data_IF_578024587858
#
_entry.id   IF_578024587858
#
_cell.length_a   1.000
_cell.length_b   1.000
_cell.length_c   1.000
_cell.angle_alpha   90.00
_cell.angle_beta   90.00
_cell.angle_gamma   90.00
#
_symmetry.space_group_name_H-M   'P 1'
#
loop_
_entity.id
_entity.type
_entity.pdbx_description
1 polymer ?
#
# COMPACT_ATOMS: atom_id res chain seq x y z
N UNK A 1 4.18 -27.37 12.28
CA UNK A 1 5.23 -26.47 11.89
C UNK A 1 5.11 -25.33 11.85
N UNK A 2 5.84 -24.43 12.54
CA UNK A 2 5.85 -22.97 12.70
C UNK A 2 5.60 -22.38 10.97
N UNK A 3 4.61 -21.68 10.74
CA UNK A 3 4.52 -20.87 9.45
C UNK A 3 5.86 -20.08 8.57
N UNK A 4 6.48 -20.11 9.59
CA UNK A 4 7.71 -18.69 9.11
C UNK A 4 8.50 -19.42 10.23
N UNK A 5 9.78 -18.66 10.45
CA UNK A 5 10.82 -18.55 10.92
C UNK A 5 11.34 -16.81 10.87
N UNK A 6 11.64 -16.72 12.49
CA UNK A 6 12.66 -15.51 12.26
C UNK A 6 14.06 -15.18 12.97
N UNK A 7 14.54 -14.52 12.32
CA UNK A 7 16.05 -13.82 13.45
C UNK A 7 16.59 -12.59 13.21
N UNK A 8 17.20 -12.22 14.12
CA UNK A 8 17.93 -11.03 14.36
C UNK A 8 19.49 -11.51 14.01
N UNK A 9 19.78 -10.90 13.06
CA UNK A 9 21.83 -10.73 12.89
C UNK A 9 21.67 -9.88 13.63
N UNK A 10 23.75 -9.92 14.30
CA UNK A 10 23.85 -9.52 15.10
C UNK A 10 24.26 -7.94 14.56
N UNK A 11 24.17 -7.58 13.76
CA UNK A 11 23.67 -6.19 12.98
C UNK A 11 22.34 -5.44 12.52
N UNK A 12 21.49 -6.40 13.41
CA UNK A 12 20.00 -5.98 12.99
C UNK A 12 19.36 -6.16 12.19
N UNK A 13 19.94 -7.22 11.42
CA UNK A 13 19.28 -7.19 10.22
C UNK A 13 18.26 -8.34 10.63
N UNK A 14 17.21 -8.28 10.35
CA UNK A 14 15.97 -9.15 10.71
C UNK A 14 15.76 -10.39 9.18
N UNK A 15 16.11 -11.59 9.54
CA UNK A 15 15.33 -12.82 8.80
C UNK A 15 14.75 -13.49 8.73
N UNK A 16 13.74 -13.42 7.37
CA UNK A 16 12.46 -14.05 7.70
C UNK A 16 12.73 -15.13 6.57
N UNK A 17 12.18 -16.77 7.10
CA UNK A 17 12.12 -17.67 6.11
C UNK A 17 10.56 -18.76 6.29
N UNK A 18 10.27 -18.89 4.97
CA UNK A 18 8.90 -19.40 4.94
C UNK A 18 8.81 -20.72 3.89
N UNK A 19 9.28 -21.32 4.65
CA UNK A 19 9.68 -23.15 4.16
C UNK A 19 8.38 -23.43 3.10
N UNK A 20 8.22 -23.43 1.95
CA UNK A 20 7.27 -24.06 1.23
C UNK A 20 7.30 -25.04 0.42
N UNK A 21 7.62 -26.18 0.53
CA UNK A 21 8.81 -27.47 0.24
C UNK A 21 7.89 -27.95 -1.19
N UNK A 22 7.01 -27.49 -1.63
CA UNK A 22 6.12 -27.84 -2.57
C UNK A 22 5.70 -26.55 -3.69
N UNK A 23 6.89 -26.11 -3.50
CA UNK A 23 6.77 -24.58 -4.72
C UNK A 23 8.37 -25.14 -5.54
N UNK A 24 8.33 -24.72 -6.76
CA UNK A 24 9.10 -24.66 -8.07
C UNK A 24 9.74 -23.05 -8.26
N UNK A 25 9.25 -22.45 -7.55
CA UNK A 25 10.23 -21.22 -7.34
C UNK A 25 10.56 -20.52 -5.85
N UNK A 26 10.80 -19.90 -5.42
CA UNK A 26 11.32 -18.86 -4.66
C UNK A 26 11.13 -17.44 -5.04
N UNK A 27 11.12 -16.93 -3.47
CA UNK A 27 10.78 -15.56 -3.53
C UNK A 27 11.88 -14.83 -2.67
N UNK A 28 12.64 -13.87 -2.91
CA UNK A 28 13.65 -13.14 -2.31
C UNK A 28 12.96 -12.00 -2.12
N UNK A 29 12.88 -11.27 -0.73
CA UNK A 29 12.09 -9.64 -0.63
C UNK A 29 12.87 -8.93 -0.10
N UNK A 30 13.21 -7.79 0.25
CA UNK A 30 13.81 -6.71 1.02
C UNK A 30 13.25 -5.79 1.73
N UNK A 31 12.58 -5.87 2.44
CA UNK A 31 11.72 -4.16 3.03
C UNK A 31 12.58 -3.67 3.81
N UNK A 32 12.58 -2.12 3.34
CA UNK A 32 13.03 -1.20 4.27
C UNK A 32 11.73 -0.41 5.13
N UNK A 33 12.00 0.16 6.06
CA UNK A 33 10.93 1.20 6.87
C UNK A 33 11.22 2.52 6.41
N UNK A 34 11.24 2.67 5.40
CA UNK A 34 11.24 3.83 5.09
C UNK A 34 10.30 3.98 3.91
N UNK A 35 9.45 5.52 3.62
CA UNK A 35 9.14 5.40 2.28
C UNK A 35 7.50 7.07 2.50
N UNK A 36 7.35 7.49 1.82
CA UNK A 36 7.08 9.15 1.31
C UNK A 36 7.03 9.65 2.63
N UNK A 37 6.24 9.04 3.75
CA UNK A 37 5.92 9.95 5.26
C UNK A 37 7.31 9.74 5.83
N UNK A 38 8.48 9.48 5.54
CA UNK A 38 9.82 9.93 6.26
C UNK A 38 10.14 11.12 5.39
N UNK A 39 9.31 11.65 4.74
CA UNK A 39 10.25 12.91 3.87
C UNK A 39 9.79 14.04 4.33
N UNK A 40 10.81 15.05 4.20
CA UNK A 40 10.29 16.71 4.50
C UNK A 40 9.90 17.29 3.23
N UNK A 41 8.79 18.46 3.05
CA UNK A 41 8.29 18.94 2.10
C UNK A 41 9.41 19.44 1.04
N UNK A 42 10.42 19.17 1.08
CA UNK A 42 11.29 19.83 0.51
C UNK A 42 12.18 18.52 -0.31
N UNK A 43 11.59 17.53 0.19
CA UNK A 43 12.55 16.08 -0.11
C UNK A 43 11.20 14.80 -0.51
N UNK A 44 9.97 15.78 -0.95
CA UNK A 44 9.26 14.94 -1.31
C UNK A 44 9.51 14.08 -2.28
N UNK A 45 9.58 12.45 -2.85
CA UNK A 45 10.07 11.57 -3.75
C UNK A 45 11.20 11.04 -3.42
N UNK A 46 11.69 11.35 -2.71
CA UNK A 46 13.02 11.05 -2.19
C UNK A 46 13.40 9.47 -2.09
N UNK A 47 12.34 8.80 -1.36
CA UNK A 47 12.07 7.11 -1.64
C UNK A 47 11.95 6.30 -2.31
N UNK A 48 10.98 7.20 -2.96
CA UNK A 48 10.54 6.60 -5.06
C UNK A 48 12.15 6.59 -5.70
N UNK A 49 12.80 7.78 -5.73
CA UNK A 49 14.07 8.09 -6.55
C UNK A 49 14.96 7.70 -6.38
N UNK A 50 14.96 7.30 -4.50
CA UNK A 50 16.15 6.39 -4.37
C UNK A 50 16.13 4.61 -5.00
N UNK A 51 14.60 4.14 -4.79
CA UNK A 51 14.68 2.93 -5.16
C UNK A 51 14.85 2.98 -6.86
N UNK A 52 14.72 3.98 -7.46
CA UNK A 52 14.95 3.74 -8.88
C UNK A 52 16.61 3.89 -9.41
N UNK A 53 17.39 5.02 -8.60
CA UNK A 53 18.91 5.13 -8.55
C UNK A 53 19.21 3.84 -8.00
N UNK A 54 18.86 2.91 -7.26
CA UNK A 54 19.62 1.55 -6.46
C UNK A 54 19.51 0.51 -7.82
N UNK A 55 18.54 0.71 -8.78
CA UNK A 55 18.37 -0.37 -10.56
C UNK A 55 19.84 -0.12 -10.77
N UNK A 56 20.60 1.44 -10.88
CA UNK A 56 21.64 1.65 -11.68
C UNK A 56 22.68 1.17 -11.41
N UNK A 57 23.19 0.08 -10.88
CA UNK A 57 23.93 -1.07 -10.66
C UNK A 57 24.81 -0.59 -9.31
N UNK A 58 25.72 -1.36 -8.80
CA UNK A 58 26.42 -1.57 -7.96
C UNK A 58 27.67 -1.36 -7.64
N UNK A 59 28.74 -1.74 -7.01
CA UNK A 59 30.05 -2.00 -6.67
C UNK A 59 30.55 -3.36 -7.93
N UNK A 60 29.75 -4.20 -7.50
CA UNK A 60 29.73 -5.65 -8.21
C UNK A 60 29.19 -5.39 -9.61
N UNK A 61 28.08 -4.60 -9.99
CA UNK A 61 27.45 -5.25 -11.16
C UNK A 61 27.54 -3.72 -11.77
N UNK A 62 28.79 -2.96 -12.50
CA UNK A 62 28.40 -1.61 -12.60
C UNK A 62 27.98 -0.56 -13.55
N UNK A 63 26.63 -1.68 -14.13
CA UNK A 63 25.55 -0.87 -15.07
C UNK A 63 24.27 -1.52 -14.25
N UNK A 64 23.15 -0.74 -14.49
CA UNK A 64 21.54 -1.57 -14.41
C UNK A 64 21.48 -3.12 -15.29
N UNK A 65 22.16 -3.07 -16.45
CA UNK A 65 21.93 -3.78 -17.35
C UNK A 65 22.71 -4.95 -17.03
N UNK A 66 23.68 -4.68 -16.59
CA UNK A 66 24.43 -6.16 -15.77
C UNK A 66 23.99 -6.29 -14.46
N UNK A 67 23.35 -5.48 -13.62
CA UNK A 67 22.62 -6.08 -12.64
C UNK A 67 21.29 -7.16 -13.09
N UNK A 68 20.81 -6.20 -13.92
CA UNK A 68 19.44 -7.02 -14.69
C UNK A 68 19.74 -8.37 -15.51
N UNK A 69 20.51 -8.73 -16.34
CA UNK A 69 21.22 -9.81 -16.67
C UNK A 69 21.32 -10.55 -15.35
N UNK A 70 22.13 -10.05 -13.97
CA UNK A 70 22.43 -11.14 -13.30
C UNK A 70 21.01 -11.90 -12.45
N UNK A 71 20.00 -11.27 -12.54
CA UNK A 71 18.87 -11.21 -11.94
C UNK A 71 17.94 -12.44 -12.78
N UNK A 72 18.22 -11.66 -14.09
CA UNK A 72 17.51 -12.71 -15.26
C UNK A 72 18.13 -13.81 -15.31
N UNK A 73 19.53 -14.39 -15.13
CA UNK A 73 20.22 -15.65 -14.99
C UNK A 73 19.78 -16.85 -14.13
N UNK A 74 19.22 -15.99 -12.77
CA UNK A 74 18.47 -16.85 -11.73
C UNK A 74 17.07 -17.34 -12.03
N UNK A 75 16.88 -16.54 -13.03
CA UNK A 75 15.07 -16.72 -13.44
C UNK A 75 14.45 -16.14 -13.12
N UNK A 76 14.81 -14.88 -12.70
CA UNK A 76 13.90 -13.56 -12.19
C UNK A 76 13.99 -12.40 -13.28
N UNK A 77 13.46 -11.48 -12.70
CA UNK A 77 13.55 -9.61 -12.69
C UNK A 77 13.64 -9.08 -11.33
N UNK A 78 14.72 -7.95 -10.72
CA UNK A 78 14.03 -7.20 -9.57
C UNK A 78 13.31 -6.56 -10.17
N UNK A 79 12.20 -6.20 -9.24
CA UNK A 79 10.58 -5.57 -8.53
C UNK A 79 11.26 -4.69 -7.60
N UNK A 80 10.56 -3.26 -7.50
CA UNK A 80 10.72 -2.49 -6.27
C UNK A 80 9.35 -1.63 -6.90
N UNK A 81 8.89 -1.26 -5.09
CA UNK A 81 7.84 -0.25 -4.52
C UNK A 81 7.78 0.32 -3.61
N UNK A 82 7.74 1.89 -3.74
CA UNK A 82 7.76 2.38 -2.47
C UNK A 82 6.51 3.01 -2.18
N UNK A 83 6.10 2.40 -0.89
CA UNK A 83 4.31 3.02 -0.14
C UNK A 83 4.92 4.49 0.67
N UNK A 84 3.64 4.46 1.40
CA UNK A 84 4.12 5.52 2.28
C UNK A 84 5.17 4.79 3.58
N UNK A 85 5.14 3.61 4.00
CA UNK A 85 5.53 3.76 5.57
C UNK A 85 6.81 2.72 4.95
N UNK A 86 6.89 2.17 3.57
CA UNK A 86 7.83 1.01 3.29
C UNK A 86 8.40 0.83 1.80
N UNK A 87 9.48 0.65 1.98
CA UNK A 87 10.44 0.37 0.19
C UNK A 87 10.44 -1.09 0.02
N UNK A 88 10.14 -2.02 -1.00
CA UNK A 88 10.03 -3.17 -0.84
C UNK A 88 11.17 -3.57 -2.31
N UNK A 89 12.01 -4.50 -1.96
CA UNK A 89 13.15 -4.94 -2.97
C UNK A 89 12.42 -6.13 -3.60
N UNK A 90 12.09 -6.95 -4.68
CA UNK A 90 12.02 -8.23 -4.61
C UNK A 90 12.10 -9.13 -5.72
N UNK A 91 12.36 -10.30 -6.34
CA UNK A 91 12.71 -11.55 -7.07
C UNK A 91 12.15 -12.77 -7.00
N UNK A 92 10.91 -13.08 -8.20
CA UNK A 92 10.69 -14.64 -8.04
C UNK A 92 12.27 -15.06 -9.04
N UNK A 93 12.56 -16.10 -7.73
CA UNK A 93 14.06 -16.82 -8.78
C UNK A 93 13.48 -18.24 -8.77
N UNK A 94 14.78 -19.10 -9.08
CA UNK A 94 14.69 -20.71 -8.95
C UNK A 94 15.14 -21.14 -7.37
N UNK A 95 15.13 -21.82 -7.28
CA UNK A 95 15.13 -22.13 -5.66
C UNK A 95 16.92 -22.78 -5.56
N UNK A 96 17.58 -22.88 -6.61
CA UNK A 96 19.22 -23.17 -6.10
C UNK A 96 20.08 -22.57 -6.22
N UNK A 97 19.50 -21.03 -6.78
CA UNK A 97 19.97 -19.55 -6.78
C UNK A 97 19.41 -18.77 -5.40
N UNK A 98 18.81 -19.35 -4.65
CA UNK A 98 18.14 -18.46 -3.21
C UNK A 98 19.66 -17.72 -2.49
N UNK A 99 20.91 -18.12 -2.67
CA UNK A 99 22.26 -17.33 -1.89
C UNK A 99 22.66 -16.50 -2.80
N UNK A 100 22.61 -16.72 -4.44
CA UNK A 100 23.20 -16.05 -5.66
C UNK A 100 21.89 -14.53 -5.32
N UNK A 101 20.85 -14.61 -4.90
CA UNK A 101 19.58 -14.15 -5.08
C UNK A 101 20.08 -12.82 -3.96
N UNK A 102 20.14 -13.92 -2.78
CA UNK A 102 20.65 -12.92 -1.90
C UNK A 102 21.98 -11.74 -1.62
N UNK A 103 22.87 -12.14 -2.19
CA UNK A 103 24.03 -11.99 -2.48
C UNK A 103 23.90 -10.56 -3.80
N UNK A 104 22.54 -10.73 -4.63
CA UNK A 104 22.49 -9.70 -5.53
C UNK A 104 22.16 -8.39 -4.93
N UNK A 105 20.91 -8.68 -4.11
CA UNK A 105 20.04 -8.09 -3.30
C UNK A 105 21.70 -6.96 -2.77
N UNK A 106 22.18 -8.00 -1.70
CA UNK A 106 22.96 -7.06 -0.46
C UNK A 106 24.23 -6.06 -1.01
N UNK A 107 24.69 -6.77 -2.64
CA UNK A 107 25.36 -5.62 -3.37
C UNK A 107 24.75 -4.44 -3.69
N UNK A 108 23.45 -4.93 -4.46
CA UNK A 108 22.30 -3.28 -4.63
C UNK A 108 21.83 -2.64 -3.21
N UNK A 109 22.05 -2.66 -2.34
CA UNK A 109 21.61 -2.09 -1.30
C UNK A 109 22.62 -1.83 -0.61
N UNK A 110 23.72 -2.67 -0.33
CA UNK A 110 25.02 -2.11 0.35
C UNK A 110 26.03 -1.23 -0.34
N UNK A 111 25.97 -1.41 -1.88
CA UNK A 111 27.32 -0.31 -2.22
C UNK A 111 26.82 -0.15 -3.94
N UNK A 112 25.23 0.86 -3.18
CA UNK A 112 24.88 1.19 -5.13
C UNK A 112 25.66 2.28 -5.52
N UNK A 113 26.08 2.59 -7.06
CA UNK A 113 26.75 3.23 -7.70
C UNK A 113 26.39 4.78 -7.77
N UNK A 114 25.03 5.14 -7.55
CA UNK A 114 23.72 6.28 -7.85
C UNK A 114 24.95 7.13 -9.14
N UNK A 115 25.14 6.48 -10.40
CA UNK A 115 25.29 6.92 -11.35
C UNK A 115 23.65 7.23 -12.31
N UNK A 116 23.64 8.11 -13.20
CA UNK A 116 22.86 8.39 -13.82
C UNK A 116 21.22 8.93 -13.69
N UNK A 117 22.14 9.78 -12.03
CA UNK A 117 20.32 10.97 -11.47
C UNK A 117 19.91 11.41 -12.37
N UNK A 118 20.14 12.48 -13.67
CA UNK A 118 19.48 13.24 -14.70
C UNK A 118 18.75 12.27 -15.65
N UNK A 119 19.34 11.08 -16.04
CA UNK A 119 18.20 10.28 -16.63
C UNK A 119 17.08 9.61 -16.11
N UNK A 120 17.40 9.44 -14.66
CA UNK A 120 16.17 8.93 -13.74
C UNK A 120 15.16 10.09 -13.44
N UNK A 121 15.71 11.07 -13.22
CA UNK A 121 14.73 12.41 -13.20
C UNK A 121 14.16 12.39 -13.70
N UNK A 122 14.47 12.55 -15.42
CA UNK A 122 13.25 12.85 -16.37
C UNK A 122 12.24 11.46 -16.45
N UNK A 123 12.84 10.29 -16.33
CA UNK A 123 12.10 8.89 -15.91
C UNK A 123 10.80 9.25 -15.13
N UNK A 124 11.14 9.62 -13.92
CA UNK A 124 10.24 9.93 -13.01
C UNK A 124 9.19 10.79 -13.21
N UNK A 125 9.81 12.06 -13.73
CA UNK A 125 8.90 13.05 -14.16
C UNK A 125 8.17 12.54 -15.14
N UNK A 126 8.53 11.90 -16.03
CA UNK A 126 7.54 11.56 -17.25
C UNK A 126 6.69 10.73 -16.50
N UNK A 127 7.00 9.80 -15.67
CA UNK A 127 5.96 9.03 -14.54
C UNK A 127 4.86 9.56 -14.00
N UNK A 128 5.29 10.51 -13.51
CA UNK A 128 4.24 11.77 -12.73
C UNK A 128 3.31 12.43 -13.90
N UNK A 129 3.67 12.53 -14.98
CA UNK A 129 2.68 13.09 -15.83
C UNK A 129 1.69 11.99 -15.73
N UNK A 130 1.32 11.09 -15.78
CA UNK A 130 0.04 9.98 -15.34
C UNK A 130 -0.87 10.62 -14.82
N UNK A 131 -0.34 11.38 -13.20
CA UNK A 131 -1.05 12.17 -12.28
C UNK A 131 -1.37 13.48 -12.63
N UNK A 132 -1.42 14.15 -13.55
CA UNK A 132 -1.33 15.44 -13.75
C UNK A 132 -2.76 15.74 -15.18
N UNK A 133 -3.36 16.48 -15.06
CA UNK A 133 -4.11 17.18 -16.31
C UNK A 133 -2.95 17.86 -17.74
N UNK A 134 -3.55 17.82 -18.38
CA UNK A 134 -3.22 18.71 -19.74
C UNK A 134 -2.43 19.58 -19.11
N UNK A 135 -2.89 20.39 -18.66
CA UNK A 135 -2.43 22.16 -17.20
C UNK A 135 -2.09 21.73 -16.39
N UNK A 136 -1.43 20.61 -15.89
CA UNK A 136 -0.27 20.21 -14.76
C UNK A 136 -1.43 20.15 -13.58
N UNK A 137 -2.55 20.06 -13.71
CA UNK A 137 -2.70 19.81 -12.07
C UNK A 137 -3.27 18.39 -11.81
N UNK A 138 -2.81 18.24 -10.74
CA UNK A 138 -2.98 16.73 -9.68
C UNK A 138 -4.59 16.65 -10.27
N UNK A 139 -4.99 15.35 -10.46
CA UNK A 139 -5.76 14.82 -11.16
C UNK A 139 -5.90 13.34 -10.62
N UNK A 140 -4.76 12.59 -10.02
CA UNK A 140 -5.47 11.37 -9.57
C UNK A 140 -5.78 11.48 -7.85
N UNK A 141 -6.82 10.37 -8.48
CA UNK A 141 -7.80 10.42 -6.64
C UNK A 141 -7.52 10.40 -5.75
N UNK A 142 -6.43 9.45 -5.47
CA UNK A 142 -6.04 8.98 -4.57
C UNK A 142 -4.72 10.18 -3.77
N UNK A 143 -4.30 10.58 -4.75
CA UNK A 143 -3.18 11.64 -4.19
C UNK A 143 -3.81 12.96 -3.49
N UNK A 144 -5.04 13.35 -4.25
CA UNK A 144 -6.49 14.51 -3.82
C UNK A 144 -6.96 13.91 -2.81
N UNK A 145 -7.40 12.70 -2.27
CA UNK A 145 -8.27 12.13 -0.95
C UNK A 145 -7.03 11.87 0.01
N UNK A 146 -6.09 11.56 -0.12
CA UNK A 146 -4.80 11.51 0.71
C UNK A 146 -4.61 12.94 1.54
N UNK A 147 -4.38 13.69 0.53
CA UNK A 147 -4.39 15.32 0.84
C UNK A 147 -5.49 16.01 2.06
N UNK A 148 -6.67 15.71 1.56
CA UNK A 148 -8.09 15.57 2.41
C UNK A 148 -7.71 15.09 3.45
N UNK A 149 -7.60 13.84 3.48
CA UNK A 149 -7.69 13.12 4.75
C UNK A 149 -6.53 13.65 5.66
N UNK A 150 -5.51 14.26 5.18
CA UNK A 150 -4.20 14.11 5.89
C UNK A 150 -3.26 15.69 5.82
N UNK A 151 -4.02 16.53 5.98
CA UNK A 151 -3.66 17.98 5.91
C UNK A 151 -2.31 18.12 6.15
N UNK A 152 -1.23 18.72 5.32
CA UNK A 152 -0.05 18.77 6.49
C UNK A 152 0.89 17.79 6.67
N UNK A 153 0.20 16.91 6.54
CA UNK A 153 0.52 15.80 6.69
C UNK A 153 2.01 14.77 5.88
N UNK A 154 3.12 14.44 5.97
CA UNK A 154 3.28 13.07 4.79
C UNK A 154 2.62 12.66 4.17
N UNK A 155 1.87 11.58 5.02
CA UNK A 155 0.84 10.37 4.06
C UNK A 155 -0.37 11.75 3.21
N UNK A 156 -0.46 12.61 3.44
CA UNK A 156 -1.23 12.96 2.29
C UNK A 156 -0.12 13.74 0.90
N UNK A 157 0.70 13.67 0.98
CA UNK A 157 1.86 13.84 -0.63
C UNK A 157 2.00 12.63 -0.68
N UNK A 158 1.62 12.98 -2.07
CA UNK A 158 1.96 12.21 -3.58
C UNK A 158 3.36 11.37 -3.00
N UNK A 159 3.16 9.92 -3.49
CA UNK A 159 4.45 8.67 -3.01
C UNK A 159 6.20 9.41 -3.80
N UNK A 160 5.78 9.04 -5.76
CA UNK A 160 6.22 10.22 -6.42
C UNK A 160 6.93 11.74 -5.79
N UNK A 161 6.11 12.09 -5.12
CA UNK A 161 6.51 13.65 -5.16
C UNK A 161 5.79 14.46 -5.50
N UNK A 162 6.59 15.86 -5.82
CA UNK A 162 6.29 17.25 -6.46
C UNK A 162 6.81 16.82 -7.72
N UNK A 163 6.71 17.82 -8.98
CA UNK A 163 7.34 18.03 -10.39
C UNK A 163 8.62 18.90 -9.24
N UNK A 164 8.03 20.14 -8.72
CA UNK A 164 8.99 20.77 -8.33
C UNK A 164 10.03 20.45 -7.28
N UNK A 165 9.49 19.51 -6.60
CA UNK A 165 10.93 18.42 -5.54
C UNK A 165 11.66 17.41 -5.99
N UNK A 166 10.93 16.83 -7.37
CA UNK A 166 11.59 16.33 -8.48
C UNK A 166 12.55 16.70 -8.73
N UNK A 167 12.48 17.51 -9.33
CA UNK A 167 13.42 18.93 -10.01
C UNK A 167 14.17 19.26 -9.18
N UNK A 168 14.19 19.67 -7.89
CA UNK A 168 15.10 19.87 -7.06
C UNK A 168 16.30 19.08 -6.40
N UNK A 169 15.25 17.80 -6.42
CA UNK A 169 16.78 16.64 -5.42
C UNK A 169 17.45 16.61 -6.22
N UNK A 170 18.89 17.27 -5.12
CA UNK A 170 20.25 16.43 -5.18
C UNK A 170 20.44 15.07 -5.19
N UNK A 171 21.84 14.67 -6.03
CA UNK A 171 22.35 13.84 -5.91
C UNK A 171 22.51 13.50 -3.78
N UNK A 172 23.25 14.73 -3.26
CA UNK A 172 23.42 14.42 -1.94
C UNK A 172 22.07 14.64 -0.79
N UNK A 173 21.49 14.90 -1.51
CA UNK A 173 20.13 14.56 -0.73
C UNK A 173 19.97 13.05 -0.36
N UNK A 174 19.22 12.52 -2.02
CA UNK A 174 19.18 11.12 -2.32
C UNK A 174 20.24 10.50 -1.10
N UNK A 175 21.49 10.55 -1.12
CA UNK A 175 22.37 10.09 -0.94
C UNK A 175 22.18 9.86 0.89
N UNK A 176 22.00 11.09 1.71
CA UNK A 176 21.78 11.66 3.11
C UNK A 176 20.53 10.44 3.07
N UNK A 177 19.61 10.63 2.15
CA UNK A 177 17.97 9.16 2.71
C UNK A 177 18.65 8.28 2.55
N UNK A 178 19.41 8.23 1.56
CA UNK A 178 20.20 6.34 1.77
C UNK A 178 20.72 6.48 2.90
N UNK A 179 22.01 6.80 3.46
CA UNK A 179 22.58 6.85 4.48
C UNK A 179 21.56 6.89 5.78
N UNK A 180 20.25 7.40 5.90
CA UNK A 180 19.69 7.78 6.95
C UNK A 180 19.09 6.41 7.40
N UNK A 181 18.36 6.01 6.34
CA UNK A 181 17.50 4.73 6.70
C UNK A 181 17.73 3.56 5.90
N UNK A 182 18.78 3.35 5.00
CA UNK A 182 19.51 1.70 4.74
C UNK A 182 20.32 1.42 5.53
N UNK A 183 19.80 0.71 6.38
CA UNK A 183 20.74 0.28 7.46
C UNK A 183 20.02 -1.22 7.52
N UNK A 184 20.81 -1.99 8.10
CA UNK A 184 20.14 -3.48 8.61
C UNK A 184 19.49 -3.68 9.65
N UNK A 185 19.38 -2.57 10.99
CA UNK A 185 18.54 -2.57 11.76
C UNK A 185 17.23 -1.77 11.72
N UNK A 186 16.95 -1.42 10.18
CA UNK A 186 15.80 -0.91 9.15
C UNK A 186 15.09 -1.64 8.17
N UNK A 187 15.89 -3.03 7.64
CA UNK A 187 15.40 -3.92 7.10
C UNK A 187 15.53 -5.19 7.45
N UNK A 188 14.43 -5.89 6.38
CA UNK A 188 13.97 -7.31 6.95
C UNK A 188 14.21 -7.74 5.32
N UNK A 189 15.05 -8.87 5.31
CA UNK A 189 15.11 -9.97 4.32
C UNK A 189 14.13 -10.86 5.01
N UNK A 190 13.34 -11.40 3.62
CA UNK A 190 12.37 -12.48 3.67
C UNK A 190 12.61 -13.24 2.44
N UNK A 191 12.75 -14.34 2.56
CA UNK A 191 12.71 -15.72 1.51
C UNK A 191 11.35 -16.76 2.08
N UNK A 192 10.65 -16.53 0.79
CA UNK A 192 9.60 -18.21 0.62
C UNK A 192 10.05 -19.01 -0.38
N UNK A 193 9.70 -20.01 0.00
CA UNK A 193 9.81 -21.06 -1.34
C UNK A 193 10.75 -22.63 -0.64
N UNK A 194 10.87 -23.81 -1.52
CA UNK A 194 11.24 -24.61 -1.11
C UNK A 194 12.74 -24.83 -0.37
N UNK A 195 12.87 -23.92 0.64
CA UNK A 195 14.31 -23.67 1.33
C UNK A 195 14.30 -24.22 2.59
N UNK A 196 15.42 -23.86 3.18
CA UNK A 196 16.06 -24.39 4.33
C UNK A 196 16.17 -23.03 5.10
N UNK A 197 15.45 -22.86 6.39
CA UNK A 197 15.73 -21.66 7.28
C UNK A 197 17.31 -21.17 7.33
N UNK A 198 18.09 -22.52 7.69
CA UNK A 198 19.15 -22.31 8.17
C UNK A 198 20.43 -21.72 7.54
N UNK A 199 19.97 -22.42 5.93
CA UNK A 199 21.06 -22.25 4.40
C UNK A 199 20.36 -20.43 4.05
N UNK A 200 19.21 -19.73 4.35
CA UNK A 200 18.76 -19.06 4.41
C UNK A 200 19.73 -17.82 5.14
N UNK A 201 19.60 -17.95 6.43
CA UNK A 201 20.42 -17.26 7.36
C UNK A 201 21.67 -17.04 7.26
N UNK A 202 22.24 -18.27 6.87
CA UNK A 202 23.58 -18.72 6.94
C UNK A 202 24.20 -17.66 5.25
N UNK A 203 23.41 -17.55 4.44
CA UNK A 203 23.77 -16.43 3.13
C UNK A 203 23.05 -15.41 3.50
N UNK A 204 22.39 -15.14 4.29
CA UNK A 204 22.26 -13.77 5.12
C UNK A 204 22.99 -12.78 5.29
N UNK A 205 23.69 -13.79 6.62
CA UNK A 205 24.76 -13.36 7.62
C UNK A 205 26.12 -13.22 6.91
N UNK A 206 26.24 -13.58 5.54
CA UNK A 206 27.50 -13.76 4.79
C UNK A 206 27.79 -12.54 3.64
N UNK A 207 26.12 -12.39 3.09
CA UNK A 207 26.39 -11.05 2.05
C UNK A 207 25.94 -9.65 2.80
N UNK A 208 25.00 -9.90 3.94
CA UNK A 208 25.18 -8.94 4.51
C UNK A 208 26.24 -8.41 5.88
N UNK A 209 27.32 -8.94 5.87
CA UNK A 209 28.38 -8.99 7.16
C UNK A 209 29.04 -7.82 6.65
N UNK A 210 29.34 -6.79 7.94
CA UNK A 210 29.75 -5.61 8.06
C UNK A 210 28.90 -4.45 7.40
N UNK A 211 27.96 -4.81 6.91
CA UNK A 211 26.46 -3.58 6.65
C UNK A 211 26.55 -3.08 7.95
N UNK A 212 26.49 -2.02 7.95
CA UNK A 212 26.33 -1.13 9.63
C UNK A 212 25.62 0.59 9.38
N UNK A 213 24.97 0.30 10.66
CA UNK A 213 24.04 1.56 10.38
C UNK A 213 23.51 2.23 11.64
N UNK A 214 22.55 3.28 12.24
CA UNK A 214 22.04 2.93 13.52
C UNK A 214 20.58 3.32 12.86
N UNK A 215 19.60 2.50 13.59
CA UNK A 215 18.28 2.60 13.48
C UNK A 215 17.56 4.17 13.32
N UNK A 216 16.95 4.43 11.91
CA UNK A 216 16.70 5.70 11.90
C UNK A 216 15.41 6.42 13.08
N UNK A 217 15.49 7.62 13.40
CA UNK A 217 14.27 7.94 13.89
C UNK A 217 12.82 7.44 13.51
N UNK A 218 11.79 7.29 14.51
CA UNK A 218 10.21 7.24 13.75
C UNK A 218 10.11 8.52 12.99
N UNK A 219 9.50 8.06 12.18
CA UNK A 219 8.58 8.87 11.32
C UNK A 219 7.64 9.60 11.94
N UNK A 220 7.34 11.19 12.01
CA UNK A 220 6.23 11.25 12.68
C UNK A 220 4.67 11.23 12.56
N UNK A 221 4.31 10.91 14.01
CA UNK A 221 2.97 10.28 13.50
C UNK A 221 2.13 11.78 13.85
N UNK A 222 0.74 10.69 13.21
CA UNK A 222 -0.47 11.70 12.58
C UNK A 222 -1.02 12.20 13.96
N UNK A 223 -0.87 13.57 14.19
CA UNK A 223 -2.30 13.76 15.79
C UNK A 223 -3.10 15.20 14.75
N UNK A 224 -3.28 14.61 13.74
CA UNK A 224 -4.42 16.04 12.85
C UNK A 224 -5.53 15.78 14.01
N UNK A 225 -6.55 17.27 14.09
CA UNK A 225 -7.29 17.26 14.75
C UNK A 225 -8.68 16.72 14.24
N UNK A 226 -9.69 16.22 14.21
CA UNK A 226 -10.79 15.73 13.81
C UNK A 226 -11.65 16.91 13.08
N UNK A 227 -11.51 17.21 11.79
CA UNK A 227 -12.11 18.26 11.03
C UNK A 227 -13.93 18.60 11.36
N UNK A 228 -14.21 19.33 11.99
CA UNK A 228 -15.98 19.03 12.29
C UNK A 228 -16.63 19.02 10.78
N UNK A 229 -16.91 17.74 10.19
CA UNK A 229 -17.55 18.10 8.68
C UNK A 229 -16.81 17.37 7.79
N UNK A 230 -17.26 17.09 6.50
CA UNK A 230 -16.64 16.47 5.53
C UNK A 230 -16.41 17.36 4.58
N UNK A 231 -15.14 17.08 4.13
CA UNK A 231 -13.98 17.32 2.89
C UNK A 231 -14.29 17.23 1.59
N UNK A 232 -14.83 18.13 0.93
CA UNK A 232 -14.94 17.92 -0.55
C UNK A 232 -14.01 18.13 -1.65
N UNK A 233 -13.40 17.83 -2.50
CA UNK A 233 -12.89 18.42 -3.56
C UNK A 233 -13.12 17.57 -4.55
N UNK A 234 -12.90 18.87 -5.50
CA UNK A 234 -13.65 19.23 -7.20
C UNK A 234 -12.45 19.08 -8.25
N UNK A 235 -11.87 18.70 -9.07
CA UNK A 235 -10.83 19.06 -9.68
C UNK A 235 -11.90 18.84 -11.21
N UNK A 236 -11.96 19.61 -12.21
CA UNK A 236 -12.33 19.46 -13.76
C UNK A 236 -11.16 18.70 -14.35
N UNK A 237 -11.16 17.88 -15.01
CA UNK A 237 -10.24 17.36 -16.22
C UNK A 237 -11.34 16.97 -17.16
N UNK A 238 -10.89 16.92 -18.85
CA UNK A 238 -10.89 16.30 -19.94
C UNK A 238 -11.20 15.04 -20.05
N UNK A 239 -11.78 14.27 -19.18
CA UNK A 239 -12.11 12.46 -19.22
C UNK A 239 -13.28 12.72 -20.16
N UNK A 240 -13.68 11.14 -20.46
CA UNK A 240 -15.28 11.02 -20.65
C UNK A 240 -15.87 10.24 -19.90
N UNK A 241 -15.68 10.40 -18.48
CA UNK A 241 -15.99 9.79 -17.38
C UNK A 241 -15.39 10.74 -15.66
N UNK A 242 -16.24 10.72 -15.05
CA UNK A 242 -16.02 11.20 -13.84
C UNK A 242 -15.96 9.72 -12.82
N UNK A 243 -14.54 10.26 -12.26
CA UNK A 243 -14.13 9.70 -10.92
C UNK A 243 -14.54 10.53 -9.82
N UNK A 244 -15.14 8.89 -8.65
CA UNK A 244 -15.58 9.70 -7.87
C UNK A 244 -14.98 8.50 -6.84
N UNK A 245 -14.52 8.99 -5.53
CA UNK A 245 -13.84 8.57 -4.70
C UNK A 245 -14.91 8.78 -3.22
N UNK A 246 -14.94 8.00 -2.27
CA UNK A 246 -15.74 8.72 -1.04
C UNK A 246 -14.57 7.35 -0.36
N UNK A 247 -14.14 8.03 0.92
CA UNK A 247 -13.58 7.78 1.83
C UNK A 247 -13.88 8.38 3.36
N UNK A 248 -13.13 7.40 4.24
CA UNK A 248 -13.19 7.73 5.37
C UNK A 248 -11.74 7.67 6.19
N UNK A 249 -11.80 8.65 6.84
CA UNK A 249 -10.28 8.75 7.48
C UNK A 249 -10.54 7.30 9.08
N UNK A 250 -9.61 6.48 9.20
CA UNK A 250 -9.85 5.17 10.23
C UNK A 250 -8.48 5.30 11.51
N UNK A 251 -9.15 4.55 12.32
CA UNK A 251 -7.27 4.14 13.17
C UNK A 251 -6.61 3.48 12.15
N UNK A 252 -5.37 3.12 12.46
CA UNK A 252 -4.27 2.67 12.30
C UNK A 252 -4.19 0.85 12.42
N UNK A 253 -3.05 0.18 11.51
CA UNK A 253 -3.43 -1.17 11.70
C UNK A 253 -3.24 -1.82 13.13
N UNK A 254 -3.02 -1.10 14.39
CA UNK A 254 -3.17 -2.02 15.77
C UNK A 254 -4.51 -1.32 16.38
N UNK A 255 -5.45 -1.13 15.73
CA UNK A 255 -6.57 -1.23 16.50
C UNK A 255 -7.35 -1.69 16.78
N UNK A 256 -8.55 -2.32 17.85
CA UNK A 256 -9.05 -3.03 18.30
C UNK A 256 -10.03 -3.57 16.47
N UNK A 257 -10.65 -2.44 16.20
CA UNK A 257 -11.17 -3.02 14.87
C UNK A 257 -10.78 -3.56 13.59
N UNK A 258 -9.33 -3.08 13.46
CA UNK A 258 -8.58 -3.58 12.20
C UNK A 258 -9.02 -4.74 11.39
N UNK A 259 -9.62 -5.58 12.34
CA UNK A 259 -9.81 -7.26 11.84
C UNK A 259 -11.37 -7.30 11.40
N UNK A 260 -12.46 -6.03 11.39
CA UNK A 260 -13.05 -5.35 11.31
C UNK A 260 -13.04 -4.91 9.93
N UNK A 261 -12.56 -4.09 10.03
CA UNK A 261 -12.32 -2.64 8.69
C UNK A 261 -11.69 -4.15 7.57
N UNK A 262 -11.09 -4.83 7.81
CA UNK A 262 -10.43 -5.60 6.71
C UNK A 262 -11.48 -6.77 6.43
N UNK A 263 -12.96 -7.13 7.20
CA UNK A 263 -14.19 -7.34 6.77
C UNK A 263 -14.73 -6.41 5.93
N UNK A 264 -15.02 -5.16 6.72
CA UNK A 264 -15.97 -4.40 6.15
C UNK A 264 -15.62 -4.15 4.85
N UNK A 265 -14.06 -4.13 4.45
CA UNK A 265 -13.59 -3.71 3.26
C UNK A 265 -14.33 -4.64 1.92
N UNK A 266 -14.44 -5.97 2.47
CA UNK A 266 -14.91 -7.36 1.68
C UNK A 266 -16.10 -7.45 1.49
N UNK A 267 -17.17 -6.98 2.46
CA UNK A 267 -18.51 -6.87 2.58
C UNK A 267 -18.83 -5.60 1.10
N UNK A 268 -17.90 -4.71 1.50
CA UNK A 268 -18.50 -3.61 0.54
C UNK A 268 -17.75 -3.81 -0.96
N UNK A 269 -16.76 -4.09 -1.35
CA UNK A 269 -15.90 -4.03 -2.36
C UNK A 269 -15.11 -5.66 -3.33
N UNK A 270 -15.27 -6.77 -2.32
CA UNK A 270 -14.79 -8.00 -2.63
C UNK A 270 -15.56 -8.87 -3.22
N UNK A 271 -15.13 -8.99 -5.39
CA UNK A 271 -16.18 -10.33 -5.46
C UNK A 271 -17.23 -9.67 -5.81
N UNK A 272 -18.07 -10.20 -7.10
CA UNK A 272 -19.43 -9.70 -7.98
C UNK A 272 -20.76 -9.71 -6.84
N UNK A 273 -20.43 -10.86 -5.10
CA UNK A 273 -21.42 -10.45 -4.47
C UNK A 273 -21.24 -9.24 -3.54
N UNK A 274 -20.33 -8.33 -3.75
CA UNK A 274 -20.35 -7.33 -2.98
C UNK A 274 -21.00 -6.00 -2.86
N UNK A 275 -21.46 -5.43 -1.51
CA UNK A 275 -22.61 -4.44 -1.74
C UNK A 275 -22.33 -3.13 -2.85
N UNK A 276 -21.81 -3.02 -3.23
CA UNK A 276 -20.95 -2.13 -4.00
C UNK A 276 -21.15 -2.60 -5.42
N UNK A 277 -20.80 -3.57 -5.61
CA UNK A 277 -21.06 -4.47 -7.17
C UNK A 277 -22.60 -4.80 -7.44
N UNK A 278 -23.19 -4.98 -6.53
CA UNK A 278 -24.59 -5.50 -6.53
C UNK A 278 -25.46 -4.22 -6.66
N UNK A 279 -25.12 -3.39 -5.90
CA UNK A 279 -26.32 -1.97 -5.89
C UNK A 279 -25.56 -0.94 -7.39
N UNK A 280 -24.26 -0.86 -7.30
CA UNK A 280 -24.02 -0.08 -8.34
C UNK A 280 -24.05 -0.74 -9.69
N UNK A 281 -23.19 -1.56 -9.94
CA UNK A 281 -23.54 -2.43 -11.42
C UNK A 281 -24.89 -3.19 -11.65
N UNK A 282 -24.86 -4.03 -10.69
CA UNK A 282 -26.07 -5.27 -11.35
C UNK A 282 -27.77 -4.34 -11.38
N UNK A 283 -27.77 -3.33 -10.09
CA UNK A 283 -29.30 -2.78 -9.97
C UNK A 283 -29.31 -2.10 -10.66
N UNK A 284 -28.16 -0.90 -10.60
CA UNK A 284 -28.76 0.95 -10.80
C UNK A 284 -27.49 0.65 -12.31
N UNK A 285 -27.26 -0.60 -12.66
CA UNK A 285 -26.59 -0.42 -14.25
C UNK A 285 -25.28 1.13 -14.39
N UNK A 286 -24.84 1.58 -12.91
CA UNK A 286 -23.91 2.90 -13.25
C UNK A 286 -22.16 2.91 -13.66
N UNK A 287 -21.90 1.78 -13.26
CA UNK A 287 -20.50 1.71 -13.34
C UNK A 287 -20.09 0.31 -14.16
N UNK A 288 -19.37 -0.02 -14.41
CA UNK A 288 -18.62 -1.75 -14.73
C UNK A 288 -18.28 -1.89 -13.35
N UNK A 289 -16.81 -0.97 -12.81
CA UNK A 289 -16.45 -1.37 -11.81
C UNK A 289 -16.73 -0.49 -10.41
N UNK A 290 -16.42 -1.10 -9.43
CA UNK A 290 -16.31 -0.44 -8.47
C UNK A 290 -15.52 -1.13 -7.49
N UNK A 291 -14.33 -0.21 -6.64
CA UNK A 291 -13.58 -0.86 -5.62
C UNK A 291 -13.52 -0.25 -4.10
N UNK A 292 -13.72 -1.01 -3.12
CA UNK A 292 -13.09 -0.63 -2.19
C UNK A 292 -12.04 -0.95 -1.50
N UNK A 293 -10.89 -0.18 -1.37
CA UNK A 293 -9.43 0.15 -1.00
C UNK A 293 -9.70 0.14 0.57
N UNK A 294 -8.60 -0.43 1.41
CA UNK A 294 -8.57 -0.10 2.70
C UNK A 294 -6.56 -0.39 2.70
N UNK A 295 -6.38 0.71 3.49
CA UNK A 295 -4.94 1.30 3.97
C UNK A 295 -5.13 1.80 5.13
N UNK A 296 -4.29 0.72 5.95
CA UNK A 296 -4.11 0.77 7.40
C UNK A 296 -2.13 1.36 7.76
N UNK A 297 -2.17 2.29 8.20
CA UNK A 297 -0.53 3.15 8.62
C UNK A 297 -0.65 2.34 9.85
N UNK A 298 0.64 2.86 10.33
CA UNK A 298 1.02 2.90 12.04
C UNK A 298 -0.28 3.21 12.80
N UNK A 299 -0.60 4.41 13.57
CA UNK A 299 -2.10 5.04 14.09
C UNK A 299 -3.17 5.51 13.26
N UNK A 300 -3.27 5.61 11.76
CA UNK A 300 -3.33 6.27 10.90
C UNK A 300 -4.56 5.21 9.86
N UNK A 301 -5.94 5.54 9.36
CA UNK A 301 -5.94 4.77 7.60
C UNK A 301 -7.15 5.25 7.41
N UNK A 302 -7.59 4.69 6.34
CA UNK A 302 -8.80 5.19 5.51
C UNK A 302 -9.32 3.59 4.77
N UNK A 303 -10.54 4.00 4.45
CA UNK A 303 -11.22 3.21 3.91
C UNK A 303 -11.68 4.00 2.62
N UNK A 304 -11.61 3.33 1.64
CA UNK A 304 -11.97 4.37 0.12
C UNK A 304 -12.73 3.63 -0.55
N UNK A 305 -14.00 4.32 -1.26
CA UNK A 305 -14.37 3.43 -2.61
C UNK A 305 -14.71 4.40 -3.51
N UNK A 306 -14.17 3.93 -4.59
CA UNK A 306 -13.60 4.44 -5.93
C UNK A 306 -14.51 3.87 -7.09
N UNK A 307 -14.80 4.84 -8.31
CA UNK A 307 -15.60 4.06 -9.24
C UNK A 307 -15.51 5.46 -10.03
N UNK A 308 -15.66 5.08 -11.80
CA UNK A 308 -15.63 6.15 -12.32
C UNK A 308 -17.40 5.60 -13.08
N UNK A 309 -17.98 7.25 -13.48
CA UNK A 309 -19.28 7.26 -14.09
C UNK A 309 -19.47 8.10 -14.96
N UNK A 310 -20.28 8.11 -15.98
CA UNK A 310 -21.07 9.32 -16.66
C UNK A 310 -21.17 10.25 -15.82
N UNK A 311 -21.06 11.56 -16.67
CA UNK A 311 -21.39 13.03 -15.71
C UNK A 311 -22.55 13.09 -15.26
N UNK A 312 -23.60 12.14 -15.99
CA UNK A 312 -25.40 12.30 -15.80
C UNK A 312 -25.89 11.10 -14.55
N UNK A 313 -24.84 10.16 -14.17
CA UNK A 313 -24.95 9.59 -13.24
C UNK A 313 -23.78 9.93 -11.69
N UNK A 314 -23.15 10.91 -11.76
CA UNK A 314 -22.10 10.95 -10.54
C UNK A 314 -23.13 11.72 -9.03
N UNK A 315 -24.63 11.79 -9.43
CA UNK A 315 -24.85 12.68 -7.99
C UNK A 315 -25.74 10.66 -7.61
N UNK A 316 -26.18 10.38 -8.28
CA UNK A 316 -26.99 8.80 -8.36
C UNK A 316 -25.94 7.85 -7.79
N UNK A 317 -24.87 8.31 -8.14
CA UNK A 317 -23.59 6.88 -7.94
C UNK A 317 -23.23 7.23 -6.53
N UNK A 318 -23.19 8.47 -6.21
CA UNK A 318 -22.65 9.09 -5.08
C UNK A 318 -23.83 8.71 -3.96
N UNK A 319 -25.08 9.12 -4.19
CA UNK A 319 -26.46 8.42 -3.10
C UNK A 319 -26.34 7.44 -2.79
N UNK A 320 -26.29 6.35 -3.74
CA UNK A 320 -26.01 4.94 -3.49
C UNK A 320 -24.86 4.60 -2.80
N UNK A 321 -23.54 4.68 -2.90
CA UNK A 321 -22.70 5.08 -1.83
C UNK A 321 -22.82 5.10 -0.68
N UNK A 322 -24.05 6.34 -0.64
CA UNK A 322 -24.24 7.08 1.11
C UNK A 322 -25.04 6.39 1.78
N UNK A 323 -25.85 5.42 0.90
CA UNK A 323 -27.31 5.03 1.50
C UNK A 323 -26.26 3.45 2.07
N UNK A 324 -25.72 2.96 1.03
CA UNK A 324 -24.90 1.74 1.26
C UNK A 324 -23.91 1.87 3.04
N UNK A 325 -23.35 3.12 3.24
CA UNK A 325 -23.25 3.05 4.20
C UNK A 325 -24.49 3.65 5.06
N UNK A 326 -25.42 3.76 5.07
CA UNK A 326 -26.10 4.50 5.89
C UNK A 326 -26.63 2.69 6.54
N UNK A 327 -26.86 2.06 4.96
CA UNK A 327 -27.50 0.69 5.83
C UNK A 327 -26.86 -0.01 6.67
N UNK A 328 -25.33 -0.12 6.37
CA UNK A 328 -24.20 -0.99 7.21
C UNK A 328 -24.07 -0.38 8.84
N UNK A 329 -24.23 0.98 9.27
CA UNK A 329 -24.83 1.31 10.36
C UNK A 329 -25.94 1.24 10.92
N UNK A 330 -26.72 1.33 10.46
CA UNK A 330 -28.61 1.10 11.01
C UNK A 330 -28.68 -0.47 11.25
N UNK A 331 -28.04 -1.23 10.37
CA UNK A 331 -28.90 -2.44 10.70
C UNK A 331 -27.62 -3.26 10.31
N UNK A 332 -27.16 -4.66 11.68
CA UNK A 332 -26.29 -5.67 11.27
C UNK A 332 -26.35 -6.65 10.21
N UNK A 333 -25.26 -7.02 9.69
CA UNK A 333 -25.26 -7.92 8.67
C UNK A 333 -26.15 -9.38 9.18
N UNK A 334 -26.51 -9.77 7.56
CA UNK A 334 -27.44 -11.02 7.93
C UNK A 334 -26.73 -11.98 8.27
N UNK A 335 -27.11 -13.23 9.07
CA UNK A 335 -26.66 -14.35 9.19
C UNK A 335 -25.72 -15.05 7.60
N UNK A 336 -26.04 -15.02 6.86
CA UNK A 336 -25.68 -15.83 5.33
C UNK A 336 -25.11 -14.57 4.31
N UNK A 337 -24.87 -13.71 4.61
CA UNK A 337 -24.04 -12.25 3.83
C UNK A 337 -23.12 -12.70 5.07
N UNK A 338 -22.71 -12.71 6.60
CA UNK A 338 -21.59 -12.38 7.31
C UNK A 338 -20.79 -14.05 6.97
N UNK A 339 -21.55 -15.15 6.81
CA UNK A 339 -21.32 -16.60 6.64
C UNK A 339 -20.65 -16.38 5.38
N UNK A 340 -21.05 -16.12 4.23
CA UNK A 340 -20.50 -16.09 3.15
C UNK A 340 -19.06 -15.18 3.31
N UNK A 341 -18.92 -13.93 3.47
CA UNK A 341 -17.86 -13.21 3.31
C UNK A 341 -16.76 -13.54 3.72
N UNK A 342 -17.09 -14.26 5.31
CA UNK A 342 -15.97 -14.70 6.11
C UNK A 342 -15.36 -16.33 5.97
N UNK A 343 -16.05 -16.89 5.06
CA UNK A 343 -16.10 -18.29 4.70
C UNK A 343 -14.84 -17.44 3.22
N UNK A 344 -15.21 -16.90 2.28
CA UNK A 344 -14.62 -16.45 1.33
C UNK A 344 -13.51 -15.92 2.03
N UNK A 345 -13.11 -15.22 2.38
CA UNK A 345 -11.77 -14.13 3.28
C UNK A 345 -10.76 -15.65 3.50
N UNK A 346 -11.25 -16.77 4.57
CA UNK A 346 -10.64 -17.45 5.04
C UNK A 346 -10.55 -18.55 3.66
N UNK A 347 -10.94 -18.88 2.88
CA UNK A 347 -10.23 -19.20 1.47
C UNK A 347 -9.33 -18.34 0.62
N UNK A 348 -9.40 -17.27 0.72
CA UNK A 348 -8.72 -16.32 0.15
C UNK A 348 -7.26 -16.58 1.07
N UNK A 349 -7.30 -16.57 2.43
CA UNK A 349 -6.16 -16.79 3.29
C UNK A 349 -5.48 -18.70 3.26
N UNK A 350 -6.23 -19.52 2.63
CA UNK A 350 -5.97 -20.77 2.21
C UNK A 350 -4.72 -20.54 0.73
N UNK A 351 -5.97 -19.64 0.25
CA UNK A 351 -5.10 -19.68 -1.14
C UNK A 351 -3.67 -18.88 -1.79
N UNK A 352 -4.13 -17.70 -0.87
CA UNK A 352 -2.26 -17.28 -0.64
C UNK A 352 -0.97 -18.37 0.21
N UNK A 353 -1.37 -19.51 0.78
CA UNK A 353 -0.22 -20.57 1.08
C UNK A 353 0.26 -21.23 -0.59
N UNK A 354 -0.49 -20.90 -1.37
CA UNK A 354 -0.13 -20.96 -2.56
C UNK A 354 0.33 -20.29 -3.88
N UNK A 355 1.66 -19.55 -2.97
CA UNK A 355 1.75 -18.04 -3.49
C UNK A 355 2.87 -17.87 -2.96
N UNK A 356 4.17 -17.90 -3.50
CA UNK A 356 5.72 -17.63 -2.58
C UNK A 356 5.40 -16.44 -2.34
N UNK A 357 5.10 -15.16 -3.41
CA UNK A 357 5.32 -13.48 -3.69
C UNK A 357 3.80 -13.50 -2.23
N UNK A 358 3.33 -13.47 -2.10
CA UNK A 358 2.32 -13.20 -0.82
C UNK A 358 2.74 -13.85 0.14
N UNK A 359 3.34 -15.26 0.51
CA UNK A 359 3.70 -15.49 1.69
C UNK A 359 5.07 -14.71 2.08
N UNK A 360 6.07 -14.34 1.49
CA UNK A 360 6.95 -13.43 1.20
C UNK A 360 6.13 -12.35 1.97
N UNK A 361 5.73 -11.28 1.10
CA UNK A 361 5.04 -10.44 1.68
C UNK A 361 4.39 -10.10 2.82
N UNK A 362 3.62 -11.25 3.43
CA UNK A 362 3.15 -11.06 4.29
C UNK A 362 3.67 -11.17 5.52
N UNK A 363 5.18 -11.93 5.92
CA UNK A 363 5.44 -12.48 7.10
C UNK A 363 6.92 -10.71 6.87
N UNK A 364 7.39 -10.50 5.56
CA UNK A 364 8.19 -9.49 5.34
C UNK A 364 7.66 -8.11 6.36
N UNK A 365 6.43 -7.89 5.28
CA UNK A 365 6.08 -6.63 6.00
C UNK A 365 5.36 -6.53 6.82
N UNK A 366 5.26 -7.92 8.12
CA UNK A 366 4.57 -7.69 9.07
C UNK A 366 5.24 -7.47 9.81
N UNK A 367 6.53 -7.99 9.52
CA UNK A 367 7.94 -8.01 10.71
C UNK A 367 8.28 -6.48 10.76
N UNK A 368 8.42 -5.90 9.09
CA UNK A 368 9.14 -4.39 9.04
C UNK A 368 7.97 -3.53 10.00
N UNK A 369 7.06 -3.68 9.97
CA UNK A 369 5.99 -2.68 10.58
C UNK A 369 5.44 -3.02 11.94
N UNK A 370 6.16 -4.37 12.27
CA UNK A 370 6.14 -5.07 13.55
C UNK A 370 4.45 -5.57 13.67
N UNK A 371 3.71 -5.38 12.77
CA UNK A 371 2.04 -5.90 12.48
C UNK A 371 1.62 -7.24 12.42
N UNK A 372 2.93 -8.33 12.75
CA UNK A 372 2.77 -9.52 12.28
C UNK A 372 1.56 -10.40 12.24
N UNK A 373 1.53 -10.92 11.22
CA UNK A 373 -0.29 -12.11 11.53
C UNK A 373 0.18 -13.26 10.36
N UNK A 374 0.02 -14.58 11.77
CA UNK A 374 0.22 -15.56 11.15
C UNK A 374 -1.33 -15.94 10.33
N UNK A 375 -1.75 -16.74 9.27
CA UNK A 375 -2.68 -17.54 8.65
C UNK A 375 -3.53 -18.25 9.83
N UNK A 376 -3.15 -18.56 10.64
CA UNK A 376 -3.44 -19.29 11.66
C UNK A 376 -4.20 -18.25 12.59
N UNK A 377 -3.30 -16.77 12.93
CA UNK A 377 -4.02 -15.96 14.00
C UNK A 377 -5.29 -15.06 12.73
N UNK A 378 -5.01 -14.93 11.86
CA UNK A 378 -6.40 -14.40 10.90
C UNK A 378 -7.19 -15.25 11.32
N UNK A 379 -7.31 -16.47 11.32
CA UNK A 379 -8.45 -17.59 10.97
C UNK A 379 -9.21 -17.47 12.56
N UNK A 380 -8.21 -17.67 13.66
CA UNK A 380 -8.53 -17.15 15.26
C UNK A 380 -9.75 -16.27 15.11
N UNK A 381 -8.59 -14.71 14.77
CA UNK A 381 -9.62 -13.24 14.28
C UNK A 381 -10.79 -13.24 13.99
N UNK A 382 -10.79 -14.06 12.40
CA UNK A 382 -12.26 -13.96 11.95
C UNK A 382 -13.33 -14.88 12.72
N UNK A 383 -12.91 -15.86 13.54
CA UNK A 383 -14.11 -16.68 14.72
C UNK A 383 -14.68 -16.08 15.32
N UNK A 384 -13.81 -14.70 15.65
CA UNK A 384 -14.46 -13.70 16.79
C UNK A 384 -15.67 -12.73 16.09
N UNK A 385 -15.61 -12.41 14.84
CA UNK A 385 -16.21 -11.92 13.82
C UNK A 385 -17.70 -12.06 14.33
N UNK A 386 -18.52 -10.72 14.63
CA UNK A 386 -19.87 -11.00 14.65
C UNK A 386 -20.47 -9.75 14.08
N UNK A 387 -21.64 -10.15 13.42
CA UNK A 387 -22.54 -9.28 12.74
C UNK A 387 -22.58 -7.53 13.90
N UNK A 388 -23.30 -8.23 15.00
CA UNK A 388 -23.10 -6.66 15.90
C UNK A 388 -21.97 -5.94 16.35
N UNK A 389 -20.84 -7.06 16.48
CA UNK A 389 -19.21 -5.84 16.67
C UNK A 389 -18.86 -5.45 14.94
N UNK A 390 -19.07 -5.90 13.93
CA UNK A 390 -18.97 -5.21 12.46
C UNK A 390 -19.94 -4.16 12.70
N UNK A 391 -21.16 -4.16 13.27
CA UNK A 391 -22.01 -2.83 13.13
C UNK A 391 -21.86 -1.38 14.09
N UNK A 392 -21.10 -2.29 15.18
CA UNK A 392 -20.49 -1.58 16.16
C UNK A 392 -19.37 -0.48 15.57
N UNK A 393 -18.47 -1.48 14.68
CA UNK A 393 -17.03 -0.87 13.97
C UNK A 393 -17.78 0.69 12.90
N UNK A 394 -18.73 -0.01 12.34
CA UNK A 394 -19.49 0.82 11.43
C UNK A 394 -19.84 1.76 11.69
N UNK A 395 -20.91 2.01 13.03
CA UNK A 395 -21.19 3.23 13.42
C UNK A 395 -20.27 4.34 14.19
N UNK A 396 -18.90 3.98 15.13
CA UNK A 396 -18.32 4.40 15.01
C UNK A 396 -17.27 4.85 14.30
N UNK A 397 -17.22 4.64 12.90
CA UNK A 397 -16.06 4.62 12.46
C UNK A 397 -16.83 6.03 10.82
N UNK A 398 -17.73 5.08 10.58
CA UNK A 398 -18.61 6.26 9.48
C UNK A 398 -19.36 6.84 9.72
N UNK A 399 -18.68 8.13 10.41
CA UNK A 399 -19.54 9.10 10.59
C UNK A 399 -18.92 10.42 9.52
N UNK A 400 -19.91 11.35 9.54
CA UNK A 400 -19.43 12.53 9.29
C UNK A 400 -18.77 13.63 9.25
N UNK A 401 -18.25 13.35 10.25
CA UNK A 401 -16.55 14.27 10.63
C UNK A 401 -15.24 13.47 9.37
N UNK A 402 -15.41 11.91 9.50
CA UNK A 402 -14.43 11.43 8.93
C UNK A 402 -14.93 11.15 7.15
N UNK A 403 -15.77 11.63 6.64
CA UNK A 403 -16.24 11.18 5.71
C UNK A 403 -15.77 12.14 4.59
N UNK A 404 -14.92 11.85 3.76
CA UNK A 404 -14.21 12.85 2.33
C UNK A 404 -14.47 12.73 1.42
N UNK A 405 -14.39 13.20 0.02
CA UNK A 405 -14.75 12.86 -1.60
C UNK A 405 -14.25 14.13 -2.34
N UNK A 406 -13.78 13.00 -3.34
CA UNK A 406 -12.66 13.67 -4.83
C UNK A 406 -13.40 13.72 -5.56
N UNK A 407 -14.00 14.51 -6.56
CA UNK A 407 -14.56 14.08 -7.43
C UNK A 407 -13.83 14.63 -9.09
N UNK A 408 -13.26 14.09 -9.93
CA UNK A 408 -12.19 14.51 -10.94
C UNK A 408 -12.90 14.24 -12.34
N UNK A 409 -13.25 14.94 -13.26
CA UNK A 409 -13.40 14.81 -14.87
C UNK A 409 -14.55 15.85 -15.16
N UNK A 410 -15.45 16.03 -16.14
CA UNK A 410 -16.29 16.72 -16.55
C UNK A 410 -17.58 16.63 -15.78
N UNK A 411 -17.75 17.09 -14.48
CA UNK A 411 -18.71 17.09 -13.90
C UNK A 411 -19.36 18.69 -14.16
N UNK A 412 -20.92 18.50 -13.96
CA UNK A 412 -21.87 19.32 -13.92
C UNK A 412 -21.70 20.48 -12.60
N UNK A 413 -21.88 21.91 -12.68
CA UNK A 413 -22.16 22.80 -12.08
C UNK A 413 -23.26 22.94 -10.99
N UNK A 414 -24.58 22.25 -11.61
CA UNK A 414 -25.32 21.55 -10.57
C UNK A 414 -25.28 20.66 -10.17
N UNK A 415 -24.87 19.07 -10.15
CA UNK A 415 -24.49 18.47 -9.72
C UNK A 415 -23.69 18.44 -8.29
N UNK A 416 -22.65 19.82 -8.68
CA UNK A 416 -21.41 19.58 -7.45
C UNK A 416 -22.74 20.38 -6.41
N UNK A 417 -23.32 21.56 -6.80
CA UNK A 417 -24.54 22.12 -5.83
C UNK A 417 -25.05 20.61 -4.86
N UNK A 418 -26.19 19.73 -5.60
CA UNK A 418 -26.89 18.85 -5.21
C UNK A 418 -25.83 18.16 -4.27
N UNK A 419 -24.82 17.34 -4.50
CA UNK A 419 -23.54 16.66 -3.93
C UNK A 419 -22.93 17.00 -2.93
N UNK A 420 -22.45 18.18 -2.54
CA UNK A 420 -22.58 19.20 -1.81
C UNK A 420 -23.48 18.95 -0.49
N UNK A 421 -24.25 19.51 -1.08
CA UNK A 421 -25.56 19.72 0.02
C UNK A 421 -25.68 18.02 0.87
N UNK A 422 -25.59 16.71 0.06
CA UNK A 422 -26.57 15.51 0.38
C UNK A 422 -24.96 14.95 1.00
N UNK A 423 -23.63 14.45 0.80
CA UNK A 423 -22.60 14.54 1.37
C UNK A 423 -22.80 15.99 2.89
N UNK A 424 -23.22 16.58 3.07
CA UNK A 424 -22.99 17.36 4.11
C UNK A 424 -24.40 17.82 5.15
N UNK A 425 -25.52 16.97 4.35
CA UNK A 425 -26.66 16.26 5.30
C UNK A 425 -26.63 14.91 5.93
N UNK A 426 -25.62 14.15 5.06
CA UNK A 426 -25.48 13.11 5.13
C UNK A 426 -25.54 12.54 6.77
N UNK A 427 -26.34 12.01 7.17
CA UNK A 427 -26.07 11.28 8.60
C UNK A 427 -26.52 9.87 8.27
N UNK A 428 -25.55 8.68 9.17
CA UNK A 428 -25.77 7.19 9.04
C UNK A 428 -26.68 6.83 9.92
#
# INVERSE_FOLDING_TARGET
MSEYHSTTLDNGLRVVSVPMPHHHSAEVMVYLGVGSRHESTRRAGASHFLEHMLFKGSADFPTGLELERAFEALGGSANAGTDAETTCFHSRIHPQHVSQGIDLFASMLRRPRFSGIEVERRIILEEALADLSETGRQVNPDNLIAALLFPGHPLGRPTLGTRTSIERLSLDQIRRHYETFYCPANTVLAVAGPISPEAVLESAAIAFAGWQGLPPKPARPWHGEDKTGPGIRWVRDAGSQVSLQIAFRLPGREDQDAVNLRVWRRVLGWGGMSRLMMRLREELGLTYAVDAGLALYAEVGLLAVELAVSSENLVRAAEAILEIFSELTAEPLSRAELTHVLRSYRYDLEYSRDQVDEMALRYAWGEITGSMRTISGDFADLEKVSAAGLQQTARRLFVPAQLHAVIVGPYRATDRKVLEQRIAAWRP
#
